data_IF_629073348640
#
_entry.id   IF_629073348640
#
_cell.length_a   1.000
_cell.length_b   1.000
_cell.length_c   1.000
_cell.angle_alpha   90.00
_cell.angle_beta   90.00
_cell.angle_gamma   90.00
#
_symmetry.space_group_name_H-M   'P 1'
#
loop_
_entity.id
_entity.type
_entity.pdbx_description
1 polymer ?
#
# COMPACT_ATOMS: atom_id res chain seq x y z
N UNK A 1 -5.92 -13.61 -14.95
CA UNK A 1 -5.88 -13.42 -14.06
C UNK A 1 -6.25 -11.85 -12.79
N UNK A 2 -7.59 -12.74 -12.22
CA UNK A 2 -8.29 -11.47 -11.49
C UNK A 2 -7.65 -10.77 -10.41
N UNK A 3 -8.38 -9.21 -10.18
CA UNK A 3 -7.84 -8.40 -9.55
C UNK A 3 -7.50 -8.48 -8.26
N UNK A 4 -8.20 -9.60 -7.63
CA UNK A 4 -8.50 -10.41 -6.25
C UNK A 4 -7.20 -11.07 -6.33
N UNK A 5 -6.75 -11.85 -6.78
CA UNK A 5 -5.79 -12.77 -6.93
C UNK A 5 -4.26 -11.42 -7.05
N UNK A 6 -4.47 -10.48 -7.99
CA UNK A 6 -3.17 -9.67 -7.80
C UNK A 6 -3.26 -9.00 -6.66
N UNK A 7 -4.11 -9.02 -6.30
CA UNK A 7 -3.96 -8.06 -4.90
C UNK A 7 -3.17 -9.04 -3.65
N UNK A 8 -3.70 -10.46 -3.58
CA UNK A 8 -3.49 -11.18 -2.94
C UNK A 8 -1.54 -11.84 -2.64
N UNK A 9 -1.52 -11.60 -4.34
CA UNK A 9 -0.24 -12.00 -4.78
C UNK A 9 1.21 -10.85 -3.65
N UNK A 10 0.58 -9.85 -4.20
CA UNK A 10 0.64 -8.60 -3.59
C UNK A 10 1.16 -8.10 -1.95
N UNK A 11 0.38 -9.26 -1.52
CA UNK A 11 0.18 -8.82 -0.06
C UNK A 11 1.42 -10.05 0.65
N UNK A 12 1.74 -11.12 0.35
CA UNK A 12 2.13 -12.29 0.33
C UNK A 12 3.47 -11.61 0.23
N UNK A 13 3.83 -11.26 -1.22
CA UNK A 13 5.46 -10.81 -1.58
C UNK A 13 5.66 -9.55 -0.26
N UNK A 14 4.93 -8.50 -0.19
CA UNK A 14 5.20 -7.49 0.46
C UNK A 14 5.69 -7.86 1.94
N UNK A 15 4.83 -9.01 2.56
CA UNK A 15 4.85 -9.83 3.82
C UNK A 15 6.27 -10.68 4.01
N UNK A 16 6.40 -11.28 3.24
CA UNK A 16 7.77 -11.93 2.83
C UNK A 16 9.24 -10.71 3.04
N UNK A 17 9.22 -9.78 1.96
CA UNK A 17 10.00 -8.80 1.70
C UNK A 17 10.33 -8.52 3.02
N UNK A 18 9.50 -7.60 3.86
CA UNK A 18 9.71 -7.38 5.35
C UNK A 18 10.36 -8.13 6.28
N UNK A 19 9.55 -9.29 6.42
CA UNK A 19 10.37 -10.24 6.83
C UNK A 19 11.69 -10.64 6.81
N UNK A 20 12.24 -10.88 5.45
CA UNK A 20 13.69 -10.49 4.82
C UNK A 20 14.53 -9.64 5.59
N UNK A 21 13.77 -8.62 5.62
CA UNK A 21 14.92 -6.87 5.89
C UNK A 21 14.99 -7.30 7.43
N UNK A 22 14.06 -7.67 7.85
CA UNK A 22 14.27 -7.29 9.61
C UNK A 22 14.92 -8.58 10.08
N UNK A 23 15.44 -10.07 9.24
CA UNK A 23 15.92 -11.01 9.51
C UNK A 23 17.52 -10.09 9.76
N UNK A 24 17.57 -9.79 7.93
CA UNK A 24 18.99 -9.81 7.51
C UNK A 24 19.30 -8.34 8.67
N UNK A 25 18.45 -7.55 9.25
CA UNK A 25 18.80 -6.42 9.97
C UNK A 25 19.30 -6.69 11.16
N UNK A 26 18.35 -8.01 12.03
CA UNK A 26 18.95 -8.60 13.12
C UNK A 26 20.26 -9.46 13.04
N UNK A 27 20.47 -10.47 12.18
CA UNK A 27 21.60 -11.17 12.03
C UNK A 27 22.74 -9.97 11.62
N UNK A 28 22.88 -8.74 11.10
CA UNK A 28 23.55 -8.06 10.77
C UNK A 28 24.23 -6.91 12.57
N UNK A 29 23.22 -6.99 12.72
CA UNK A 29 23.43 -6.17 14.11
C UNK A 29 23.61 -6.96 15.37
N UNK A 30 23.59 -8.74 15.27
CA UNK A 30 24.03 -9.56 15.89
C UNK A 30 25.40 -9.71 15.75
N UNK A 31 26.13 -9.92 14.80
CA UNK A 31 27.40 -9.72 14.20
C UNK A 31 28.49 -8.78 14.38
N UNK A 32 27.46 -7.38 14.19
CA UNK A 32 28.33 -5.95 14.99
C UNK A 32 28.71 -6.33 16.88
N UNK A 33 27.58 -6.82 17.61
CA UNK A 33 27.51 -6.96 18.70
C UNK A 33 28.26 -8.45 18.82
N UNK A 34 28.89 -9.39 18.34
CA UNK A 34 30.07 -10.13 18.33
C UNK A 34 31.18 -9.50 18.17
N UNK A 35 31.80 -9.09 17.20
CA UNK A 35 32.84 -7.88 16.37
C UNK A 35 33.33 -7.13 17.81
N UNK A 36 32.01 -6.04 18.11
CA UNK A 36 32.40 -5.27 19.63
C UNK A 36 32.55 -6.23 20.80
N UNK A 37 32.44 -7.61 21.15
CA UNK A 37 32.48 -7.85 22.27
C UNK A 37 33.95 -8.60 22.07
N UNK A 38 34.29 -9.39 21.07
CA UNK A 38 35.79 -9.82 20.14
C UNK A 38 36.49 -8.30 20.59
N UNK A 39 36.56 -7.51 19.93
CA UNK A 39 37.36 -5.89 20.16
C UNK A 39 37.95 -5.77 21.83
N UNK A 40 36.53 -5.83 22.54
CA UNK A 40 36.56 -5.78 24.18
C UNK A 40 37.52 -6.81 24.73
N UNK A 41 37.44 -8.04 23.99
CA UNK A 41 38.05 -9.41 25.01
C UNK A 41 39.63 -8.99 24.23
N UNK A 42 39.88 -8.74 23.41
CA UNK A 42 41.08 -8.39 22.93
C UNK A 42 42.28 -6.81 23.46
N UNK A 43 41.16 -6.39 24.22
CA UNK A 43 41.40 -5.19 24.49
C UNK A 43 41.75 -4.12 24.08
N UNK A 44 41.37 -3.76 22.30
CA UNK A 44 41.32 -2.86 21.62
C UNK A 44 40.11 -2.05 21.74
N UNK A 45 40.76 -1.38 23.06
CA UNK A 45 39.74 -0.13 23.37
C UNK A 45 39.27 1.41 21.95
N UNK A 46 40.30 1.39 21.16
CA UNK A 46 40.08 2.47 19.85
C UNK A 46 39.03 1.31 19.05
N UNK A 47 39.05 0.52 18.44
CA UNK A 47 38.35 -0.89 17.47
C UNK A 47 37.06 -1.29 18.63
N UNK A 48 36.76 -1.18 20.37
CA UNK A 48 35.87 -1.57 20.40
C UNK A 48 34.89 -0.04 21.00
N UNK A 49 35.34 0.96 20.50
CA UNK A 49 34.62 2.75 20.44
C UNK A 49 34.18 2.20 19.24
N UNK A 50 34.76 2.16 18.05
CA UNK A 50 34.19 2.41 16.77
C UNK A 50 32.89 1.01 16.32
N UNK A 51 33.57 0.08 17.03
CA UNK A 51 32.29 -1.30 16.75
C UNK A 51 30.78 -0.62 17.59
N UNK A 52 31.14 -0.47 18.65
CA UNK A 52 29.94 -0.26 19.77
C UNK A 52 29.20 1.26 18.84
N UNK A 53 30.29 2.40 17.79
CA UNK A 53 28.91 3.13 16.89
C UNK A 53 28.56 2.24 15.79
N UNK A 54 29.35 1.58 15.52
CA UNK A 54 28.55 1.29 14.46
C UNK A 54 27.37 0.27 15.28
N UNK A 55 27.14 -0.44 15.92
CA UNK A 55 26.32 -1.44 16.53
C UNK A 55 24.85 -0.59 16.94
N UNK A 56 25.17 0.71 17.39
CA UNK A 56 24.13 1.79 17.28
C UNK A 56 23.53 2.09 16.64
N UNK A 57 24.00 2.42 15.83
CA UNK A 57 23.69 3.21 14.12
C UNK A 57 22.88 2.00 13.54
N UNK A 58 23.36 0.80 13.30
CA UNK A 58 22.35 -0.43 13.18
C UNK A 58 21.19 -0.65 14.06
N UNK A 59 21.48 -0.19 15.59
CA UNK A 59 20.17 -0.51 16.21
C UNK A 59 19.16 0.47 15.90
N UNK A 60 19.35 1.83 15.77
CA UNK A 60 18.77 3.21 15.29
C UNK A 60 17.91 2.73 13.84
N UNK A 61 18.69 1.85 12.98
CA UNK A 61 18.33 1.60 11.57
C UNK A 61 17.43 0.62 11.65
N UNK A 62 17.41 -0.42 12.52
CA UNK A 62 16.33 -1.69 12.85
C UNK A 62 15.16 -1.14 13.47
N UNK A 63 15.56 -0.11 14.35
CA UNK A 63 14.10 0.34 15.18
C UNK A 63 12.98 1.74 14.54
N UNK A 64 14.14 2.10 13.08
CA UNK A 64 13.23 2.99 12.09
C UNK A 64 12.42 2.22 11.27
N UNK A 65 13.20 1.26 10.65
CA UNK A 65 12.70 -0.30 9.87
C UNK A 65 10.97 -0.68 10.43
N UNK A 66 11.15 -0.84 11.67
CA UNK A 66 10.32 -1.29 12.58
C UNK A 66 9.27 -1.16 12.95
N UNK A 67 9.18 0.23 13.02
CA UNK A 67 8.50 1.93 12.93
C UNK A 67 7.38 2.10 11.82
N UNK A 68 8.71 2.06 10.56
CA UNK A 68 7.98 2.20 9.26
C UNK A 68 7.23 0.62 9.04
N UNK A 69 7.83 -0.55 9.63
CA UNK A 69 6.84 -1.52 9.14
C UNK A 69 5.52 -1.47 9.22
N UNK A 70 5.33 -1.32 10.70
CA UNK A 70 3.90 -1.38 11.36
C UNK A 70 2.74 -0.16 10.63
N UNK A 71 3.12 0.90 10.32
CA UNK A 71 2.75 1.63 9.79
C UNK A 71 2.48 1.15 8.59
N UNK A 72 3.21 1.22 7.51
CA UNK A 72 2.89 0.78 6.17
C UNK A 72 2.38 -0.80 6.02
N UNK A 73 2.62 -1.73 6.59
CA UNK A 73 1.37 -2.91 6.92
C UNK A 73 0.23 -2.52 7.47
N UNK A 74 -0.08 -2.08 8.13
CA UNK A 74 -1.45 -1.56 8.37
C UNK A 74 -2.08 -1.03 7.43
N UNK A 75 -1.37 0.40 6.21
CA UNK A 75 -1.68 1.04 5.53
C UNK A 75 -2.44 0.18 4.40
N UNK A 76 -1.19 -0.84 4.41
CA UNK A 76 -0.96 -1.93 3.21
C UNK A 76 -2.63 -2.78 3.61
N UNK A 77 -2.71 -3.39 4.40
CA UNK A 77 -3.74 -4.18 5.16
C UNK A 77 -5.10 -3.65 4.41
N UNK A 78 -5.17 -2.49 4.62
CA UNK A 78 -6.63 -1.82 5.06
C UNK A 78 -7.07 -1.44 3.57
N UNK A 79 -5.47 -0.95 2.50
CA UNK A 79 -5.82 -0.75 1.17
C UNK A 79 -6.44 -2.03 0.19
N UNK A 80 -5.74 -3.17 0.50
CA UNK A 80 -6.17 -4.59 0.42
C UNK A 80 -7.23 -4.53 0.69
N UNK A 81 -7.91 -4.66 2.12
CA UNK A 81 -9.39 -4.82 2.32
C UNK A 81 -10.56 -4.12 1.36
N UNK A 82 -10.04 -2.91 1.14
CA UNK A 82 -11.20 -1.96 0.50
C UNK A 82 -10.85 -2.37 -1.16
N UNK A 83 -10.22 -2.46 -1.95
CA UNK A 83 -10.23 -3.08 -2.77
C UNK A 83 -10.74 -4.36 -3.40
N UNK A 84 -10.76 -5.35 -1.79
CA UNK A 84 -11.66 -6.47 -2.48
C UNK A 84 -12.85 -6.22 -2.38
N UNK A 85 -13.41 -5.30 -0.86
CA UNK A 85 -14.63 -4.67 -1.05
C UNK A 85 -15.76 -4.16 -2.17
N UNK A 86 -14.48 -3.26 -3.18
CA UNK A 86 -15.14 -2.37 -4.29
C UNK A 86 -14.66 -3.71 -5.48
N UNK A 87 -14.37 -4.27 -5.59
CA UNK A 87 -14.24 -5.97 -6.50
C UNK A 87 -15.45 -6.54 -6.23
N UNK A 88 -16.50 -6.51 -5.13
CA UNK A 88 -17.35 -7.17 -5.14
C UNK A 88 -18.90 -6.91 -6.53
N UNK A 89 -18.35 -5.46 -6.78
CA UNK A 89 -19.64 -4.83 -7.92
C UNK A 89 -18.98 -5.84 -9.35
N UNK A 90 -17.84 -5.96 -8.92
CA UNK A 90 -17.13 -6.85 -10.45
C UNK A 90 -17.31 -8.41 -10.54
N UNK A 91 -17.18 -9.24 -9.57
CA UNK A 91 -17.05 -10.17 -9.32
C UNK A 91 -18.99 -10.93 -9.14
N UNK A 92 -19.99 -10.22 -9.26
CA UNK A 92 -21.31 -10.44 -9.43
C UNK A 92 -21.55 -11.58 -8.23
N UNK A 93 -21.12 -11.15 -7.19
CA UNK A 93 -21.38 -12.21 -5.95
C UNK A 93 -22.65 -11.79 -5.16
N UNK A 94 -23.40 -12.43 -4.63
CA UNK A 94 -24.61 -11.89 -3.76
C UNK A 94 -24.48 -10.82 -3.04
N UNK A 95 -25.06 -9.32 -3.37
CA UNK A 95 -24.51 -8.42 -2.90
C UNK A 95 -25.62 -8.02 -1.83
N UNK A 96 -25.70 -8.65 -0.64
CA UNK A 96 -26.88 -8.42 0.80
C UNK A 96 -26.18 -7.06 1.09
N UNK A 97 -26.91 -6.24 1.91
CA UNK A 97 -27.09 -5.06 2.12
C UNK A 97 -25.47 -4.66 2.76
N UNK A 98 -25.07 -5.48 3.46
CA UNK A 98 -23.82 -5.37 4.72
C UNK A 98 -22.60 -5.32 3.19
N UNK A 99 -22.94 -6.45 2.53
CA UNK A 99 -21.51 -5.84 1.77
C UNK A 99 -21.39 -5.14 0.34
N UNK A 100 -23.16 -4.61 0.22
CA UNK A 100 -23.06 -3.35 -0.35
C UNK A 100 -22.53 -1.81 -0.06
N UNK A 101 -22.82 -1.90 1.77
CA UNK A 101 -22.51 -0.70 2.75
C UNK A 101 -21.02 -0.67 2.47
N UNK A 102 -19.97 -1.90 2.35
CA UNK A 102 -18.67 -2.11 2.17
C UNK A 102 -18.00 -1.65 1.40
N UNK A 103 -18.62 -2.10 -0.09
CA UNK A 103 -18.06 -1.65 -1.26
C UNK A 103 -18.40 -0.02 -1.18
N UNK A 104 -19.85 0.47 -1.00
CA UNK A 104 -20.05 1.73 -1.05
C UNK A 104 -19.02 3.02 0.19
N UNK A 105 -18.53 2.18 1.09
CA UNK A 105 -17.26 2.35 1.99
C UNK A 105 -16.00 2.42 1.39
N UNK A 106 -15.40 1.48 0.83
CA UNK A 106 -14.48 1.43 -0.25
C UNK A 106 -14.07 2.36 -1.28
N UNK A 107 -15.68 2.59 -1.95
CA UNK A 107 -15.72 3.37 -2.94
C UNK A 107 -15.30 4.66 -2.78
N UNK A 108 -15.65 5.34 -1.38
CA UNK A 108 -15.10 6.41 -0.97
C UNK A 108 -13.98 6.85 -0.38
N UNK A 109 -13.51 5.78 -0.25
CA UNK A 109 -11.96 6.06 0.15
C UNK A 109 -10.94 5.68 -1.09
N UNK A 110 -11.26 5.42 -2.15
CA UNK A 110 -10.66 5.40 -3.30
C UNK A 110 -11.14 6.92 -3.77
N UNK A 111 -12.02 7.21 -4.03
CA UNK A 111 -12.58 8.16 -4.85
C UNK A 111 -12.11 9.42 -4.43
N UNK A 112 -11.75 9.33 -3.09
CA UNK A 112 -10.38 10.41 -2.42
C UNK A 112 -9.37 10.70 -2.61
N UNK A 113 -8.72 9.69 -3.36
CA UNK A 113 -7.67 9.33 -4.13
C UNK A 113 -7.49 9.68 -5.03
N UNK A 114 -8.13 9.81 -6.18
CA UNK A 114 -8.56 10.02 -7.48
C UNK A 114 -7.89 11.50 -7.81
N UNK A 115 -7.12 11.70 -8.85
CA UNK A 115 -6.86 12.79 -9.59
C UNK A 115 -7.37 13.50 -9.80
N UNK A 116 -7.91 14.42 -9.98
CA UNK A 116 -8.99 15.45 -10.50
C UNK A 116 -9.08 15.57 -11.87
N UNK A 117 -7.94 14.94 -12.56
CA UNK A 117 -8.22 15.54 -13.92
C UNK A 117 -8.70 13.51 -14.28
N UNK A 118 -8.17 12.54 -13.64
CA UNK A 118 -8.80 11.17 -13.71
C UNK A 118 -10.58 11.20 -13.39
N UNK A 119 -11.63 12.37 -12.39
CA UNK A 119 -12.52 12.61 -12.33
C UNK A 119 -12.94 13.63 -13.29
N UNK A 120 -12.22 14.41 -14.06
CA UNK A 120 -13.16 14.91 -14.68
C UNK A 120 -13.41 14.22 -16.10
N UNK A 121 -12.19 13.22 -16.75
CA UNK A 121 -12.23 12.57 -17.47
C UNK A 121 -14.05 11.39 -17.42
N UNK A 122 -14.37 10.79 -15.93
CA UNK A 122 -15.10 10.23 -15.58
C UNK A 122 -15.94 11.02 -16.11
N UNK A 123 -16.30 11.97 -15.24
CA UNK A 123 -17.77 13.30 -15.30
C UNK A 123 -17.71 13.63 -16.97
N UNK A 124 -17.03 13.20 -17.64
CA UNK A 124 -17.48 13.85 -19.37
C UNK A 124 -18.07 12.25 -19.50
N UNK A 125 -18.47 11.31 -18.86
CA UNK A 125 -19.13 10.04 -19.91
C UNK A 125 -20.56 10.43 -19.39
N UNK A 126 -21.25 10.72 -20.46
CA UNK A 126 -22.83 11.08 -20.43
C UNK A 126 -23.61 9.35 -19.96
N UNK A 127 -24.61 9.71 -19.46
CA UNK A 127 -25.24 8.52 -18.95
C UNK A 127 -26.10 8.40 -19.81
N UNK A 128 -26.05 7.03 -20.42
CA UNK A 128 -26.72 6.51 -21.66
C UNK A 128 -28.64 6.09 -21.20
N UNK A 129 -29.30 6.96 -21.81
CA UNK A 129 -30.73 6.88 -21.65
C UNK A 129 -31.52 5.82 -21.17
N UNK A 130 -31.27 4.87 -21.49
CA UNK A 130 -31.50 3.42 -20.92
C UNK A 130 -30.55 2.86 -19.63
N UNK A 131 -29.93 3.84 -19.21
CA UNK A 131 -29.22 3.57 -17.79
C UNK A 131 -30.07 4.24 -16.84
N UNK A 132 -31.02 5.30 -17.19
CA UNK A 132 -31.47 6.27 -16.55
C UNK A 132 -33.36 4.94 -15.74
N UNK A 133 -33.23 4.01 -16.53
CA UNK A 133 -34.80 3.17 -16.18
C UNK A 133 -34.45 2.41 -14.73
N UNK A 134 -35.15 2.79 -13.82
CA UNK A 134 -35.40 2.12 -12.49
C UNK A 134 -35.52 0.98 -12.68
N UNK A 135 -36.08 0.00 -13.42
CA UNK A 135 -36.10 -1.32 -14.12
C UNK A 135 -34.79 -1.78 -13.79
N UNK A 136 -33.56 -1.00 -14.05
CA UNK A 136 -32.09 -1.10 -14.14
C UNK A 136 -31.75 -1.88 -12.90
N UNK A 137 -32.22 -1.20 -11.78
CA UNK A 137 -31.81 -1.62 -10.63
C UNK A 137 -32.55 -2.08 -9.41
N UNK A 138 -31.97 -2.76 -8.56
CA UNK A 138 -32.57 -3.06 -7.42
C UNK A 138 -32.71 -2.09 -5.83
N UNK A 139 -33.69 -2.21 -5.50
CA UNK A 139 -34.05 -1.23 -3.72
C UNK A 139 -33.52 -2.42 -2.78
N UNK A 140 -32.04 -1.99 -2.41
CA UNK A 140 -31.43 -3.34 -1.48
C UNK A 140 -32.17 -2.75 0.36
N UNK A 141 -32.43 -1.51 0.45
CA UNK A 141 -32.99 -1.71 1.41
C UNK A 141 -34.17 -2.01 1.90
N UNK A 142 -35.55 -2.05 0.57
CA UNK A 142 -36.61 -2.18 0.63
C UNK A 142 -36.89 -3.09 -0.95
N UNK A 143 -36.89 -4.44 -0.84
CA UNK A 143 -36.48 -5.22 -1.97
C UNK A 143 -37.46 -5.41 -2.81
N UNK A 144 -39.12 -5.02 -2.10
CA UNK A 144 -40.51 -5.08 -2.51
C UNK A 144 -40.99 -4.11 -3.28
N UNK A 145 -40.16 -2.91 -3.00
CA UNK A 145 -40.52 -1.39 -3.72
C UNK A 145 -39.64 -1.51 -4.94
N UNK A 146 -40.31 -0.97 -6.05
CA UNK A 146 -39.35 -0.41 -7.54
C UNK A 146 -38.67 0.52 -7.03
N UNK A 147 -37.95 0.59 -8.05
CA UNK A 147 -36.40 1.71 -7.89
C UNK A 147 -37.43 2.90 -8.82
N UNK A 148 -37.01 3.99 -8.88
CA UNK A 148 -37.63 5.27 -9.37
C UNK A 148 -36.67 5.22 -10.46
N UNK A 149 -37.09 6.11 -11.69
CA UNK A 149 -36.31 6.44 -12.80
C UNK A 149 -35.40 7.34 -12.35
N UNK A 150 -33.95 7.84 -12.94
CA UNK A 150 -32.96 8.56 -12.31
C UNK A 150 -33.39 9.93 -12.86
N UNK A 151 -33.43 11.04 -12.29
CA UNK A 151 -33.64 12.60 -12.58
C UNK A 151 -33.22 12.91 -13.69
N UNK A 152 -32.99 13.73 -14.38
CA UNK A 152 -32.61 14.54 -15.78
C UNK A 152 -31.82 14.87 -15.47
N UNK A 153 -31.34 15.86 -14.47
CA UNK A 153 -30.35 16.51 -13.66
C UNK A 153 -28.98 15.43 -13.24
N UNK A 154 -29.21 14.27 -13.64
CA UNK A 154 -28.06 12.98 -13.10
C UNK A 154 -27.44 13.20 -14.52
N UNK A 155 -26.32 13.53 -14.87
CA UNK A 155 -25.98 13.89 -16.03
C UNK A 155 -24.93 12.91 -16.77
N UNK A 156 -24.14 11.90 -15.52
CA UNK A 156 -22.82 11.82 -16.02
C UNK A 156 -23.01 10.45 -14.70
N UNK A 157 -21.98 9.43 -15.39
CA UNK A 157 -21.58 8.04 -14.52
C UNK A 157 -21.39 8.03 -13.10
N UNK A 158 -20.64 9.26 -12.88
CA UNK A 158 -20.23 9.71 -11.44
C UNK A 158 -21.29 10.35 -10.45
N UNK A 159 -22.09 11.19 -11.15
CA UNK A 159 -23.76 11.39 -10.56
C UNK A 159 -24.27 10.46 -10.29
N UNK A 160 -24.35 9.74 -11.05
CA UNK A 160 -25.33 8.40 -11.07
C UNK A 160 -24.73 7.90 -9.78
N UNK A 161 -23.19 7.44 -9.23
CA UNK A 161 -22.77 6.59 -8.36
C UNK A 161 -23.40 7.56 -7.38
N UNK A 162 -22.88 9.02 -7.20
CA UNK A 162 -23.59 9.27 -5.51
C UNK A 162 -25.30 9.27 -5.51
N UNK A 163 -25.81 9.29 -6.50
CA UNK A 163 -27.38 9.02 -6.79
C UNK A 163 -27.92 7.70 -6.03
N UNK A 164 -27.35 6.62 -6.56
CA UNK A 164 -28.11 4.91 -6.40
C UNK A 164 -27.35 4.54 -5.08
N UNK A 165 -26.05 5.44 -4.40
CA UNK A 165 -25.43 5.52 -3.41
C UNK A 165 -26.59 5.97 -2.05
N UNK A 166 -26.93 6.46 -2.00
CA UNK A 166 -28.02 7.85 -1.43
C UNK A 166 -29.35 7.11 -1.05
N UNK A 167 -29.52 6.40 -2.55
CA UNK A 167 -30.98 5.73 -2.57
C UNK A 167 -31.18 3.94 -2.03
N UNK A 168 -29.67 3.56 -1.64
CA UNK A 168 -29.73 2.45 -1.53
C UNK A 168 -29.72 0.97 -2.77
N UNK A 169 -29.83 2.03 -3.93
CA UNK A 169 -29.95 1.07 -4.97
C UNK A 169 -28.68 0.34 -5.65
N UNK A 170 -29.14 -0.97 -6.01
CA UNK A 170 -27.79 -1.71 -7.16
C UNK A 170 -28.29 -1.78 -8.33
N UNK A 171 -27.04 -2.10 -9.07
CA UNK A 171 -27.83 -2.13 -10.74
C UNK A 171 -27.52 -3.24 -11.13
N UNK A 172 -28.88 -3.64 -11.45
CA UNK A 172 -28.75 -5.12 -11.83
C UNK A 172 -27.92 -6.01 -12.56
N UNK A 173 -26.80 -6.95 -13.05
CA UNK A 173 -25.98 -7.12 -13.52
C UNK A 173 -26.50 -7.53 -15.13
N UNK A 174 -25.62 -6.73 -16.11
CA UNK A 174 -25.60 -6.82 -17.44
C UNK A 174 -26.44 -5.71 -17.77
N UNK A 175 -27.27 -4.97 -17.17
CA UNK A 175 -27.78 -3.53 -17.06
C UNK A 175 -27.21 -2.70 -18.06
N UNK A 176 -27.21 -1.45 -18.39
CA UNK A 176 -27.16 -0.63 -18.96
C UNK A 176 -26.25 0.62 -18.13
N UNK A 177 -27.05 0.62 -16.80
CA UNK A 177 -26.79 1.13 -15.41
C UNK A 177 -25.60 0.06 -14.94
N UNK A 178 -25.31 -1.31 -15.08
CA UNK A 178 -24.43 -1.67 -14.12
C UNK A 178 -22.62 -1.49 -15.03
N UNK A 179 -23.19 -1.72 -16.60
CA UNK A 179 -22.00 -1.09 -17.82
C UNK A 179 -21.32 -0.07 -17.07
N UNK A 180 -22.09 1.46 -17.20
CA UNK A 180 -21.44 3.13 -16.43
C UNK A 180 -21.23 2.37 -15.23
N UNK A 181 -21.46 2.08 -14.40
CA UNK A 181 -21.20 2.12 -12.96
C UNK A 181 -19.97 1.44 -12.70
N UNK A 182 -19.97 -0.29 -13.71
CA UNK A 182 -19.05 -0.97 -13.56
C UNK A 182 -17.26 -0.02 -14.02
N UNK A 183 -17.65 0.95 -14.80
CA UNK A 183 -16.67 2.12 -15.91
C UNK A 183 -16.50 2.62 -14.99
N UNK A 184 -16.60 3.54 -13.92
CA UNK A 184 -16.51 4.91 -12.96
C UNK A 184 -15.39 3.00 -11.89
N UNK A 185 -16.12 2.37 -11.57
CA UNK A 185 -15.40 1.55 -10.58
C UNK A 185 -14.09 0.98 -11.02
N UNK A 186 -13.70 0.76 -12.65
CA UNK A 186 -12.56 0.35 -13.26
C UNK A 186 -11.78 2.06 -12.87
N UNK A 187 -12.29 2.39 -13.35
CA UNK A 187 -11.17 3.99 -13.22
C UNK A 187 -10.41 4.26 -11.81
N UNK A 188 -11.36 3.71 -10.85
CA UNK A 188 -11.20 4.13 -9.55
C UNK A 188 -9.88 2.64 -9.26
N UNK A 189 -10.47 1.59 -9.39
CA UNK A 189 -9.18 0.19 -9.33
C UNK A 189 -8.06 0.84 -10.01
N UNK A 190 -7.86 1.51 -10.50
CA UNK A 190 -7.07 1.78 -11.77
C UNK A 190 -5.69 3.02 -10.69
N UNK A 191 -6.80 3.56 -9.99
CA UNK A 191 -6.04 4.43 -8.81
C UNK A 191 -5.69 3.87 -7.80
N UNK A 192 -6.29 2.90 -7.00
CA UNK A 192 -5.70 1.38 -5.99
C UNK A 192 -4.88 1.17 -6.49
N UNK A 193 -4.67 0.32 -7.48
CA UNK A 193 -3.02 0.07 -8.24
C UNK A 193 -1.86 1.29 -8.31
N UNK A 194 -2.35 2.33 -8.71
CA UNK A 194 -1.61 3.42 -8.28
C UNK A 194 -0.99 3.62 -7.10
N UNK A 195 -1.64 3.60 -6.01
CA UNK A 195 -1.36 3.88 -4.81
C UNK A 195 -0.58 2.24 -4.08
N UNK A 196 -0.70 1.24 -4.68
CA UNK A 196 -0.05 -0.04 -4.25
C UNK A 196 1.39 0.34 -4.97
N UNK A 197 2.02 1.03 -6.33
CA UNK A 197 2.76 1.06 -6.71
C UNK A 197 3.77 1.89 -6.18
N UNK A 198 3.13 3.30 -5.26
CA UNK A 198 3.70 3.85 -4.83
C UNK A 198 4.23 3.95 -3.64
N UNK A 199 3.58 2.34 -2.88
CA UNK A 199 3.77 1.43 -1.52
C UNK A 199 5.07 0.42 -1.79
N UNK A 200 5.20 0.43 -3.26
CA UNK A 200 5.99 -0.25 -3.81
C UNK A 200 7.38 0.14 -3.83
N UNK A 201 7.49 1.51 -4.19
CA UNK A 201 8.61 2.46 -4.59
C UNK A 201 8.98 3.01 -2.99
N UNK A 202 8.30 2.75 -2.04
CA UNK A 202 8.42 3.10 -1.05
C UNK A 202 8.92 2.20 -0.39
N UNK A 203 8.91 1.22 -0.16
CA UNK A 203 9.64 -0.26 0.44
C UNK A 203 11.19 -0.36 -0.58
N UNK A 204 11.20 -0.25 -1.50
CA UNK A 204 12.32 0.18 -2.55
C UNK A 204 13.63 0.79 -2.48
N UNK A 205 12.52 2.15 -1.94
CA UNK A 205 13.67 3.60 -1.09
C UNK A 205 13.85 2.85 -0.03
N UNK A 206 12.78 2.02 1.40
CA UNK A 206 13.19 1.52 2.18
C UNK A 206 14.25 0.84 2.50
N UNK A 207 14.69 -0.20 1.60
CA UNK A 207 15.46 -1.23 0.86
C UNK A 207 16.55 -0.82 0.83
N UNK A 208 16.92 0.25 -0.38
CA UNK A 208 17.81 1.00 -0.94
C UNK A 208 18.16 2.33 0.05
N UNK A 209 17.55 2.56 1.40
CA UNK A 209 18.30 3.35 2.34
C UNK A 209 19.15 2.28 3.60
N UNK A 210 18.09 1.07 3.65
CA UNK A 210 18.09 0.47 4.56
C UNK A 210 19.93 -0.30 4.29
N UNK A 211 19.83 -1.18 2.65
CA UNK A 211 21.40 -1.23 2.05
C UNK A 211 22.38 -0.47 2.62
N UNK A 212 22.48 1.13 2.24
CA UNK A 212 23.33 2.06 2.03
C UNK A 212 23.80 1.94 4.16
N UNK A 213 23.00 1.79 4.13
CA UNK A 213 22.96 1.69 6.51
C UNK A 213 24.01 0.59 6.23
N UNK A 214 23.44 -0.39 6.10
CA UNK A 214 24.26 -1.76 5.83
C UNK A 214 25.21 -2.63 4.81
N UNK A 215 25.75 -1.50 3.85
CA UNK A 215 26.72 -1.37 3.41
C UNK A 215 27.82 -2.08 3.79
N UNK A 216 28.45 -3.07 3.46
CA UNK A 216 29.51 -3.93 4.29
C UNK A 216 31.28 -3.10 4.22
N UNK A 217 31.26 -1.97 3.65
CA UNK A 217 32.52 -1.20 3.21
C UNK A 217 32.23 -0.45 4.54
N UNK A 218 31.42 -0.10 5.25
CA UNK A 218 31.64 0.56 6.58
C UNK A 218 31.87 -0.54 7.90
N UNK A 219 30.99 -1.80 7.09
CA UNK A 219 30.95 -2.45 8.62
C UNK A 219 31.78 -3.78 8.44
N UNK A 220 32.72 -4.44 7.78
CA UNK A 220 33.47 -5.54 7.81
C UNK A 220 34.65 -5.34 6.88
N UNK A 221 35.32 -4.35 6.73
CA UNK A 221 36.38 -4.25 5.39
C UNK A 221 37.69 -3.54 6.08
N UNK A 222 38.05 -3.11 7.25
CA UNK A 222 39.00 -3.31 7.60
C UNK A 222 40.18 -3.88 8.33
N UNK A 223 41.03 -5.00 7.76
CA UNK A 223 41.94 -6.06 8.09
C UNK A 223 42.83 -5.00 9.56
N UNK A 224 43.26 -5.86 10.63
CA UNK A 224 44.01 -5.34 11.55
C UNK A 224 45.78 -4.93 11.26
N UNK A 225 45.45 -4.16 9.64
CA UNK A 225 46.84 -4.00 9.18
C UNK A 225 47.37 -2.46 9.59
N UNK A 226 48.34 -1.31 9.61
CA UNK A 226 48.58 -0.46 9.77
C UNK A 226 48.22 0.66 9.00
N UNK A 227 47.66 0.69 7.79
CA UNK A 227 47.43 1.35 7.38
C UNK A 227 45.84 1.82 7.37
N UNK A 228 45.25 0.76 7.91
CA UNK A 228 44.12 0.91 8.56
C UNK A 228 44.02 2.42 9.65
N UNK A 229 44.61 1.34 10.58
CA UNK A 229 44.79 2.74 11.63
C UNK A 229 45.13 4.38 11.25
N UNK A 230 46.17 4.49 10.12
CA UNK A 230 46.30 5.63 9.63
C UNK A 230 45.29 6.24 8.71
N UNK A 231 44.30 5.53 8.19
CA UNK A 231 43.00 6.07 7.68
C UNK A 231 42.26 6.73 8.71
N UNK A 232 41.72 5.59 10.12
CA UNK A 232 41.09 5.83 11.06
C UNK A 232 41.59 6.96 12.20
N UNK A 233 43.15 7.06 12.31
CA UNK A 233 43.57 8.59 12.36
C UNK A 233 43.39 9.74 11.53
N UNK A 234 43.15 9.66 10.46
CA UNK A 234 42.84 10.87 9.96
C UNK A 234 41.84 11.11 9.49
N UNK A 235 40.55 10.50 9.47
CA UNK A 235 39.00 10.59 9.16
C UNK A 235 38.26 10.90 10.25
N UNK A 236 39.17 10.96 11.70
CA UNK A 236 39.22 11.33 12.84
C UNK A 236 39.43 12.85 13.44
N UNK A 237 40.22 13.47 12.04
CA UNK A 237 40.90 14.67 12.37
C UNK A 237 39.87 16.03 11.73
N UNK A 238 39.14 15.17 10.62
CA UNK A 238 37.77 16.12 10.02
C UNK A 238 36.79 15.82 10.71
N UNK A 239 36.18 15.37 11.74
CA UNK A 239 34.77 15.71 12.57
C UNK A 239 35.33 16.50 13.80
#
# INVERSE_FOLDING_TARGET
MELKDKFEIWRDVFALQVDFLRELGTYKLNAAKSDLVAAVASNQLAVARMKAHIAQELQGALRRLHQMEGRTATKAKRLMSMARNAAYIQNGDDMTRSRMQMMWAAYKVFERMVPIDQLDQIMQQDLHPGARKGTQYVNKEEPSEHCHDIPDHIDNAHMLIGYIKRRHYLPLRGSQAHRHVMKVFAAIADVAASQLSKMQEAIEDMRNNTYQVWNPLIIAGLPDTMDVKKILYNGMKEL
#
